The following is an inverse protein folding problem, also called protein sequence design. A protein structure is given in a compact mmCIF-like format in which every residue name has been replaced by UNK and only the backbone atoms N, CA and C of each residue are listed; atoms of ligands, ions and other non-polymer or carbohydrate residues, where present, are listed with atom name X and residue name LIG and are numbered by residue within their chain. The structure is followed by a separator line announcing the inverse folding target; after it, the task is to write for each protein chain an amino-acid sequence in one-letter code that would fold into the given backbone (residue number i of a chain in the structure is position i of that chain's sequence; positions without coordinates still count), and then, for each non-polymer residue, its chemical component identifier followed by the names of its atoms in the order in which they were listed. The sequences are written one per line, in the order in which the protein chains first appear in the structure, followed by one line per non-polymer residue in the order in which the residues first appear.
data_IF_637068474886
#
_entry.id   IF_637068474886
#
_cell.length_a   1.000
_cell.length_b   1.000
_cell.length_c   1.000
_cell.angle_alpha   90.00
_cell.angle_beta   90.00
_cell.angle_gamma   90.00
#
_symmetry.space_group_name_H-M   'P 1'
#
loop_
_entity.id
_entity.type
_entity.pdbx_description
1 polymer ?
#
# COMPACT_ATOMS: atom_id res chain seq x y z
N UNK A 1 14.73 -1.59 -2.14
CA UNK A 1 14.07 -0.19 -1.54
C UNK A 1 12.53 -0.71 -1.63
N UNK A 2 12.09 -0.85 -0.41
CA UNK A 2 10.99 -1.15 0.06
C UNK A 2 9.84 0.33 0.52
N UNK A 3 8.78 0.28 0.26
CA UNK A 3 7.56 0.95 0.44
C UNK A 3 6.76 0.30 1.29
N UNK A 4 6.10 1.12 2.16
CA UNK A 4 4.44 0.73 3.34
C UNK A 4 4.13 1.77 2.81
N UNK A 5 2.54 1.48 3.58
CA UNK A 5 2.15 2.34 4.05
C UNK A 5 1.35 2.34 5.43
N UNK A 6 1.53 3.31 6.46
CA UNK A 6 0.64 2.77 7.98
C UNK A 6 -0.06 3.67 8.26
N UNK A 7 -1.56 3.32 8.20
CA UNK A 7 -2.41 3.99 8.75
C UNK A 7 -3.00 2.65 9.59
N UNK A 8 -4.29 3.59 10.37
CA UNK A 8 -5.02 2.19 10.77
C UNK A 8 -5.97 1.47 10.26
N UNK A 9 -5.65 -0.07 10.40
CA UNK A 9 -5.73 -1.18 9.74
C UNK A 9 -7.74 -1.35 10.24
N UNK A 10 -8.51 -1.37 8.89
CA UNK A 10 -9.96 -2.17 8.80
C UNK A 10 -10.02 -3.17 9.17
N UNK A 11 -9.03 -3.79 8.54
CA UNK A 11 -8.96 -5.87 8.45
C UNK A 11 -7.39 -6.19 7.63
N UNK A 12 -6.99 -6.86 7.36
CA UNK A 12 -5.84 -7.75 6.82
C UNK A 12 -5.98 -7.17 5.15
N UNK A 13 -6.87 -6.14 4.70
CA UNK A 13 -6.64 -5.90 3.60
C UNK A 13 -7.30 -4.12 2.81
N UNK A 14 -7.25 -3.93 3.94
CA UNK A 14 -7.63 -2.34 3.78
C UNK A 14 -7.84 -1.34 4.88
N UNK A 15 -7.57 -0.45 5.23
CA UNK A 15 -7.49 0.68 5.90
C UNK A 15 -8.81 1.36 6.17
N UNK A 16 -8.87 2.23 7.77
CA UNK A 16 -10.21 2.46 8.16
C UNK A 16 -10.54 3.65 7.87
N UNK A 17 -11.84 3.90 6.95
CA UNK A 17 -12.48 5.19 6.21
C UNK A 17 -13.62 5.91 6.99
N UNK A 18 -13.43 6.68 7.81
CA UNK A 18 -14.40 6.69 8.96
C UNK A 18 -14.53 5.56 10.20
N UNK A 19 -16.07 5.22 10.07
CA UNK A 19 -16.46 5.11 11.43
C UNK A 19 -17.06 2.95 10.68
N UNK A 20 -17.53 3.14 9.65
CA UNK A 20 -18.09 1.82 9.04
C UNK A 20 -17.04 1.46 7.71
N UNK A 21 -16.57 2.56 6.91
CA UNK A 21 -15.93 2.20 5.50
C UNK A 21 -14.21 1.49 6.12
N UNK A 22 -14.06 1.40 4.74
CA UNK A 22 -12.80 0.85 4.53
C UNK A 22 -12.32 1.70 3.24
N UNK A 23 -10.68 1.71 3.10
CA UNK A 23 -10.55 2.27 1.84
C UNK A 23 -9.19 1.28 1.44
N UNK A 24 -8.88 0.82 0.01
CA UNK A 24 -7.32 0.22 -0.56
C UNK A 24 -7.16 1.10 -1.34
N UNK A 25 -5.50 0.66 -0.83
CA UNK A 25 -4.38 1.46 -1.56
C UNK A 25 -3.61 0.31 -2.96
N UNK A 26 -3.33 1.07 -3.63
CA UNK A 26 -2.47 0.24 -4.89
C UNK A 26 -1.39 1.20 -5.74
N UNK A 27 -0.27 0.58 -6.23
CA UNK A 27 0.61 1.27 -6.36
C UNK A 27 0.29 1.02 -8.29
N UNK A 28 0.01 1.68 -9.11
CA UNK A 28 0.22 1.50 -10.18
C UNK A 28 1.30 2.53 -11.08
N UNK A 29 1.77 2.01 -12.25
CA UNK A 29 3.03 2.58 -12.96
C UNK A 29 4.09 3.02 -12.68
N UNK A 30 4.57 2.13 -11.53
CA UNK A 30 5.67 2.49 -11.10
C UNK A 30 6.76 2.11 -11.83
N UNK A 31 8.12 3.25 -11.44
CA UNK A 31 9.26 3.85 -12.35
C UNK A 31 9.98 3.63 -11.12
N UNK A 32 11.51 3.21 -11.04
CA UNK A 32 12.60 3.94 -10.65
C UNK A 32 13.92 4.54 -11.63
N UNK A 33 13.80 5.49 -11.31
CA UNK A 33 15.32 6.48 -11.82
C UNK A 33 14.52 6.32 -13.56
N UNK A 34 13.15 6.67 -14.00
CA UNK A 34 12.26 6.65 -15.16
C UNK A 34 12.35 5.14 -15.93
N UNK A 35 12.98 3.81 -15.27
CA UNK A 35 12.68 2.71 -15.61
C UNK A 35 11.59 2.22 -14.76
N UNK A 36 10.75 0.94 -16.26
CA UNK A 36 9.04 0.62 -15.42
C UNK A 36 9.53 -0.45 -14.37
N UNK A 37 8.97 -0.32 -13.11
CA UNK A 37 8.96 -1.92 -12.14
C UNK A 37 8.18 -2.18 -11.80
N UNK A 38 7.78 -3.65 -11.70
CA UNK A 38 7.05 -4.57 -10.70
C UNK A 38 6.61 -4.04 -9.17
N UNK A 39 6.02 -4.54 -8.50
CA UNK A 39 5.99 -5.05 -7.18
C UNK A 39 6.06 -6.00 -6.41
N UNK A 40 7.01 -6.38 -5.18
CA UNK A 40 7.11 -7.64 -4.86
C UNK A 40 6.36 -7.54 -3.47
N UNK A 41 5.54 -8.25 -2.82
CA UNK A 41 5.52 -8.29 -1.16
C UNK A 41 6.83 -8.53 -0.37
N UNK A 42 7.74 -7.54 0.86
CA UNK A 42 8.62 -8.01 0.99
C UNK A 42 8.51 -9.18 1.93
N UNK A 43 9.53 -9.84 1.86
CA UNK A 43 9.89 -11.29 2.70
C UNK A 43 9.04 -12.15 2.51
N UNK A 44 8.21 -12.01 1.55
CA UNK A 44 7.34 -13.13 0.76
C UNK A 44 7.95 -14.15 -0.35
N UNK A 45 9.05 -14.74 -0.58
CA UNK A 45 9.58 -15.56 -1.76
C UNK A 45 7.78 -16.01 -3.04
N UNK A 46 8.10 -15.89 -3.85
CA UNK A 46 6.89 -16.14 -4.71
C UNK A 46 5.43 -15.75 -4.88
N UNK A 47 5.51 -14.51 -4.09
CA UNK A 47 4.31 -14.13 -3.40
C UNK A 47 3.82 -13.42 -5.43
N UNK A 48 2.66 -13.28 -5.53
CA UNK A 48 2.42 -12.46 -7.15
C UNK A 48 2.63 -11.69 -6.36
N UNK A 49 3.31 -10.65 -8.14
CA UNK A 49 3.33 -9.31 -8.27
C UNK A 49 2.37 -8.82 -8.18
N UNK A 50 2.16 -7.72 -6.75
CA UNK A 50 1.31 -6.61 -6.34
C UNK A 50 1.45 -5.18 -5.95
N UNK A 51 1.23 -4.38 -6.40
CA UNK A 51 1.25 -2.99 -5.76
C UNK A 51 0.02 -2.49 -4.63
N UNK A 52 -0.53 -3.97 -4.08
CA UNK A 52 -1.13 -3.31 -2.91
C UNK A 52 -0.66 -3.64 -1.83
N UNK A 53 -1.25 -2.56 -0.89
CA UNK A 53 -0.56 -1.83 0.12
C UNK A 53 -1.39 -2.08 1.49
N UNK A 54 -0.72 -3.24 1.75
CA UNK A 54 -1.67 -3.82 3.11
C UNK A 54 -1.09 -3.51 4.52
N UNK A 55 -1.93 -3.23 5.41
CA UNK A 55 -1.81 -3.17 6.85
C UNK A 55 -0.92 -3.85 7.45
N UNK A 56 0.15 -2.98 7.59
CA UNK A 56 1.67 -4.35 8.29
C UNK A 56 2.41 -4.72 7.21
N UNK A 57 2.47 -4.38 5.95
CA UNK A 57 2.84 -5.33 4.73
C UNK A 57 4.16 -4.06 3.98
N UNK A 58 5.43 -4.06 3.03
CA UNK A 58 5.83 -3.33 2.31
C UNK A 58 6.02 -4.17 1.21
N UNK A 59 5.92 -3.30 0.18
CA UNK A 59 6.10 -4.21 -1.09
C UNK A 59 7.58 -3.40 -1.49
N UNK A 60 8.27 -4.24 -2.25
CA UNK A 60 9.50 -3.88 -2.80
C UNK A 60 9.99 -4.09 -4.13
N UNK A 61 10.23 -2.78 -4.97
CA UNK A 61 10.51 -2.78 -5.96
C UNK A 61 11.09 -3.77 -6.78
N UNK A 62 11.17 -4.19 -8.01
CA UNK A 62 11.18 -4.97 -8.97
C UNK A 62 11.57 -4.97 -9.83
N UNK A 63 12.50 -5.40 -11.20
CA UNK A 63 12.83 -5.56 -12.55
C UNK A 63 13.59 -6.62 -12.68
N UNK A 64 12.94 -7.64 -13.61
CA UNK A 64 13.56 -8.93 -13.92
C UNK A 64 13.84 -9.74 -12.79
N UNK A 65 12.89 -10.13 -12.27
CA UNK A 65 12.86 -11.02 -10.34
C UNK A 65 13.87 -10.45 -9.64
N UNK A 66 14.41 -9.49 -9.85
CA UNK A 66 15.41 -8.69 -8.91
C UNK A 66 14.75 -7.55 -7.95
N UNK A 67 15.45 -7.55 -6.57
CA UNK A 67 15.20 -5.85 -5.93
C UNK A 67 16.34 -4.83 -7.04
N UNK A 68 15.00 -3.37 -7.26
CA UNK A 68 16.01 -2.74 -7.52
C UNK A 68 16.34 -1.50 -6.52
N UNK A 69 17.34 -1.15 -7.10
CA UNK A 69 17.57 0.41 -6.07
C UNK A 69 17.61 1.93 -7.27
N UNK A 70 17.38 3.02 -6.58
CA UNK A 70 17.42 4.02 -7.15
C UNK A 70 17.57 5.32 -6.37
N UNK A 71 17.28 6.62 -6.70
CA UNK A 71 17.66 7.93 -6.20
C UNK A 71 15.55 8.52 -6.20
N UNK A 72 14.91 7.91 -7.46
CA UNK A 72 13.59 8.42 -7.86
C UNK A 72 12.98 7.39 -8.17
N UNK A 73 11.58 7.59 -6.79
CA UNK A 73 10.52 6.74 -7.35
C UNK A 73 9.47 7.27 -7.63
N UNK A 74 8.70 7.20 -8.74
CA UNK A 74 7.35 7.16 -9.35
C UNK A 74 6.83 6.14 -9.20
N UNK A 75 4.98 6.50 -8.80
CA UNK A 75 3.93 5.85 -9.06
C UNK A 75 2.87 6.84 -8.67
N UNK A 76 1.89 5.76 -9.41
CA UNK A 76 0.23 6.34 -9.28
C UNK A 76 -0.61 5.72 -8.27
N UNK A 77 -1.19 6.57 -6.90
CA UNK A 77 -1.32 5.69 -5.57
C UNK A 77 -3.22 5.81 -5.98
N UNK A 78 -3.61 4.77 -6.29
CA UNK A 78 -4.93 4.45 -6.60
C UNK A 78 -5.46 4.30 -5.16
N UNK A 79 -6.46 4.86 -5.04
CA UNK A 79 -7.30 5.14 -3.58
C UNK A 79 -8.87 4.30 -4.08
N UNK A 80 -9.28 3.59 -3.27
CA UNK A 80 -10.79 2.42 -3.53
C UNK A 80 -11.38 2.99 -1.99
N UNK A 81 -12.25 3.74 -1.94
CA UNK A 81 -12.63 3.55 -0.88
C UNK A 81 -14.05 3.17 -0.92
N UNK A 82 -14.61 1.90 -0.20
CA UNK A 82 -16.04 1.53 0.19
C UNK A 82 -16.52 1.69 1.67
N UNK A 83 -18.07 1.95 1.06
CA UNK A 83 -18.77 2.29 2.60
C UNK A 83 -19.92 0.94 2.38
N UNK A 84 -20.04 0.22 3.68
CA UNK A 84 -21.40 -0.22 3.59
C UNK A 84 -22.54 0.26 3.45
N UNK A 85 -23.57 -0.30 3.28
CA UNK A 85 -24.93 0.12 3.00
C UNK A 85 -25.59 0.62 3.92
N UNK A 86 -25.81 0.20 5.51
CA UNK A 86 -25.98 0.53 6.76
C UNK A 86 -25.17 2.04 6.97
N UNK A 87 -24.07 2.17 6.59
CA UNK A 87 -23.26 3.61 6.46
C UNK A 87 -23.73 4.27 5.43
N UNK A 88 -24.73 4.44 4.56
CA UNK A 88 -25.14 5.29 3.79
C UNK A 88 -26.18 5.79 4.62
N UNK A 89 -26.90 5.42 5.59
CA UNK A 89 -27.97 5.42 5.99
C UNK A 89 -27.98 6.99 7.15
N UNK A 90 -27.54 8.40 6.40
CA UNK A 90 -27.52 9.42 7.14
C UNK A 90 -28.41 10.25 7.55
N UNK A 91 -28.61 11.05 8.64
CA UNK A 91 -29.63 11.79 8.85
C UNK A 91 -29.23 13.20 8.35
N UNK A 92 -27.86 13.68 8.83
CA UNK A 92 -27.08 14.72 7.96
C UNK A 92 -26.21 14.71 7.77
N UNK A 93 -25.18 15.77 7.32
CA UNK A 93 -23.67 15.34 6.58
C UNK A 93 -22.84 14.83 7.89
N UNK A 94 -21.90 13.99 7.19
CA UNK A 94 -21.08 13.05 7.99
C UNK A 94 -19.72 13.17 7.41
N UNK A 95 -18.98 13.56 8.38
CA UNK A 95 -17.78 13.35 7.38
C UNK A 95 -16.85 11.96 7.49
N UNK A 96 -16.07 11.84 6.57
CA UNK A 96 -15.44 10.62 6.73
C UNK A 96 -13.77 10.81 5.99
N UNK A 97 -13.31 10.20 6.89
CA UNK A 97 -11.79 10.80 6.78
C UNK A 97 -10.87 8.97 7.31
N UNK A 98 -9.99 9.00 6.19
CA UNK A 98 -8.84 7.81 5.79
C UNK A 98 -7.32 8.72 6.74
N UNK A 99 -6.66 8.71 7.29
CA UNK A 99 -5.31 8.84 7.32
C UNK A 99 -4.54 7.77 7.42
N UNK A 100 -2.96 8.29 7.20
CA UNK A 100 -1.88 7.36 7.02
C UNK A 100 -0.99 8.34 6.30
N UNK A 101 0.16 7.38 6.68
CA UNK A 101 1.39 7.78 5.99
C UNK A 101 2.18 6.84 4.85
N UNK A 102 3.01 7.22 3.80
CA UNK A 102 4.36 6.04 3.42
C UNK A 102 4.92 6.21 3.72
N UNK A 103 5.80 5.18 3.92
CA UNK A 103 7.51 5.02 5.03
C UNK A 103 8.16 4.43 3.71
N UNK A 104 9.47 5.22 3.66
CA UNK A 104 10.57 4.04 2.63
C UNK A 104 11.08 3.28 3.65
N UNK A 105 11.15 1.98 3.42
CA UNK A 105 11.99 1.38 4.53
C UNK A 105 13.17 0.37 3.80
N UNK A 106 14.00 0.69 4.32
CA UNK A 106 15.47 -0.31 4.03
C UNK A 106 15.12 -1.59 3.70
N UNK A 107 15.30 -2.26 2.88
CA UNK A 107 15.20 -3.59 2.53
C UNK A 107 16.35 -4.59 2.93
N UNK A 108 17.68 -3.37 4.16
CA UNK A 108 18.51 -4.32 4.23
C UNK A 108 18.29 -4.37 5.71
N UNK A 109 17.92 -5.80 5.97
CA UNK A 109 17.60 -6.59 7.47
C UNK A 109 16.91 -8.01 7.15
N UNK A 110 17.22 -9.51 7.49
CA UNK A 110 16.57 -10.18 7.59
C UNK A 110 16.29 -9.91 8.62
N UNK A 111 14.97 -10.30 9.87
CA UNK A 111 15.07 -10.83 11.44
C UNK A 111 16.04 -11.94 11.29
N UNK A 112 17.23 -11.30 12.40
CA UNK A 112 18.31 -12.31 12.83
C UNK A 112 17.37 -13.06 13.87
N UNK A 113 17.64 -14.64 13.76
CA UNK A 113 16.95 -15.63 14.32
C UNK A 113 16.38 -15.52 15.44
#
# INVERSE_FOLDING_TARGET
MALRFVGVAADGQGFRFGREGRYRLSLKNAQVDGRSVDWAVAHVPGAPASGQLLPGQAVVAHAGGRSVVGRRLTALVDIHAELPSDALAVRSEIHLEGQGSFELVSSVVPPSQ
#
